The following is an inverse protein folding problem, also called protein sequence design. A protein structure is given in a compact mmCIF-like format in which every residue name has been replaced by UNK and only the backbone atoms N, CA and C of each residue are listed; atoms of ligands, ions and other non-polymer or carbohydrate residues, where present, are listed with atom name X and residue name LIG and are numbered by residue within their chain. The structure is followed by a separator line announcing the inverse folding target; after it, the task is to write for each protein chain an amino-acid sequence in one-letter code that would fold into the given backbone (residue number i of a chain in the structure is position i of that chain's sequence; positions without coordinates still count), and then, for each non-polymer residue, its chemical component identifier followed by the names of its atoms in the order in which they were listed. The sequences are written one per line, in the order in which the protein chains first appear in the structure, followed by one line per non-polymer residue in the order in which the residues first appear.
data_IF_616875987202
#
_entry.id   IF_616875987202
#
_cell.length_a   1.000
_cell.length_b   1.000
_cell.length_c   1.000
_cell.angle_alpha   90.00
_cell.angle_beta   90.00
_cell.angle_gamma   90.00
#
_symmetry.space_group_name_H-M   'P 1'
#
loop_
_entity.id
_entity.type
_entity.pdbx_description
1 polymer ?
#
# COMPACT_ATOMS: atom_id res chain seq x y z
N UNK A 1 14.99 -3.57 -14.28
CA UNK A 1 14.47 -3.93 -15.06
C UNK A 1 13.00 -5.13 -15.02
N UNK A 2 13.49 -6.12 -14.44
CA UNK A 2 12.44 -7.36 -13.95
C UNK A 2 11.26 -6.50 -13.23
N UNK A 3 11.17 -5.69 -11.92
CA UNK A 3 10.56 -5.54 -11.32
C UNK A 3 9.55 -4.25 -12.10
N UNK A 4 9.69 -3.13 -13.04
CA UNK A 4 8.92 -2.75 -13.66
C UNK A 4 8.19 -3.46 -14.85
N UNK A 5 8.68 -4.88 -15.22
CA UNK A 5 8.32 -5.21 -16.27
C UNK A 5 7.16 -6.03 -15.32
N UNK A 6 7.14 -6.73 -14.44
CA UNK A 6 5.70 -7.44 -13.50
C UNK A 6 5.50 -6.45 -13.03
N UNK A 7 5.21 -5.12 -12.77
CA UNK A 7 4.75 -3.97 -12.49
C UNK A 7 3.66 -3.41 -13.57
N UNK A 8 4.22 -3.45 -15.00
CA UNK A 8 3.73 -3.22 -16.16
C UNK A 8 2.45 -4.68 -16.98
N UNK A 9 3.33 -5.04 -16.67
CA UNK A 9 2.35 -6.35 -16.73
C UNK A 9 1.25 -6.85 -16.11
N UNK A 10 1.25 -6.34 -14.82
CA UNK A 10 0.04 -6.81 -13.51
C UNK A 10 -1.09 -5.28 -14.30
N UNK A 11 -0.41 -4.05 -13.88
CA UNK A 11 -1.62 -2.91 -14.67
C UNK A 11 -2.04 -3.42 -15.90
N UNK A 12 -1.31 -3.80 -17.11
CA UNK A 12 -1.98 -4.27 -18.24
C UNK A 12 -2.82 -5.05 -18.38
N UNK A 13 -2.41 -6.35 -17.78
CA UNK A 13 -3.39 -7.71 -17.16
C UNK A 13 -4.77 -6.85 -16.53
N UNK A 14 -4.81 -6.21 -15.29
CA UNK A 14 -5.94 -5.44 -14.70
C UNK A 14 -6.48 -4.64 -15.42
N UNK A 15 -6.10 -3.84 -16.15
CA UNK A 15 -6.90 -3.18 -17.68
C UNK A 15 -7.32 -4.04 -18.62
N UNK A 16 -6.75 -4.97 -19.02
CA UNK A 16 -7.24 -5.80 -20.31
C UNK A 16 -8.33 -6.54 -19.00
N UNK A 17 -8.09 -7.12 -18.16
CA UNK A 17 -9.69 -7.50 -17.96
C UNK A 17 -11.12 -6.79 -17.77
N UNK A 18 -10.82 -5.35 -17.76
CA UNK A 18 -12.21 -4.97 -18.03
C UNK A 18 -12.55 -4.96 -19.83
N UNK A 19 -12.26 -5.82 -20.82
CA UNK A 19 -12.69 -6.07 -21.92
C UNK A 19 -12.97 -7.22 -21.87
N UNK A 20 -13.34 -8.18 -20.98
CA UNK A 20 -13.92 -9.09 -20.94
C UNK A 20 -15.26 -9.31 -20.66
N UNK A 21 -16.17 -10.09 -21.30
CA UNK A 21 -17.81 -9.87 -21.47
C UNK A 21 -18.41 -10.44 -19.86
N UNK A 22 -18.69 -9.15 -19.43
CA UNK A 22 -19.15 -9.59 -17.91
C UNK A 22 -20.55 -11.04 -18.06
N UNK A 23 -20.33 -12.07 -18.47
CA UNK A 23 -21.07 -13.04 -18.45
C UNK A 23 -22.15 -13.79 -17.70
N UNK A 24 -22.31 -12.54 -16.41
CA UNK A 24 -22.96 -13.12 -15.36
C UNK A 24 -23.37 -11.38 -14.74
N UNK A 25 -24.35 -10.92 -15.42
CA UNK A 25 -25.03 -9.38 -15.23
C UNK A 25 -24.41 -8.58 -16.20
N UNK A 26 -25.70 -7.56 -16.44
CA UNK A 26 -25.05 -6.24 -17.15
C UNK A 26 -25.04 -5.45 -16.27
N UNK A 27 -23.36 -4.64 -16.10
CA UNK A 27 -23.09 -3.67 -15.30
C UNK A 27 -23.76 -2.59 -15.21
N UNK A 28 -24.72 -2.16 -13.77
CA UNK A 28 -25.18 -1.23 -13.80
C UNK A 28 -24.36 0.23 -14.36
N UNK A 29 -25.00 1.06 -15.48
CA UNK A 29 -25.04 1.83 -15.94
C UNK A 29 -24.04 2.67 -15.60
N UNK A 30 -23.83 3.52 -14.69
CA UNK A 30 -23.13 3.90 -14.13
C UNK A 30 -21.31 3.69 -13.85
N UNK A 31 -21.21 1.94 -14.20
CA UNK A 31 -19.77 1.60 -14.51
C UNK A 31 -19.59 1.50 -15.39
N UNK A 32 -20.56 1.88 -16.88
CA UNK A 32 -20.09 2.20 -17.99
C UNK A 32 -19.64 3.93 -18.26
N UNK A 33 -18.35 3.87 -17.80
CA UNK A 33 -17.42 5.45 -17.81
C UNK A 33 -16.05 5.13 -18.35
N UNK A 34 -15.87 6.25 -19.02
CA UNK A 34 -14.07 6.42 -19.18
C UNK A 34 -13.57 6.64 -18.01
N UNK A 35 -14.05 7.67 -17.49
CA UNK A 35 -13.61 8.09 -16.12
C UNK A 35 -13.27 6.68 -14.54
N UNK A 36 -14.17 5.96 -14.95
CA UNK A 36 -14.40 4.91 -14.10
C UNK A 36 -12.60 3.99 -14.47
N UNK A 37 -12.54 3.98 -15.68
CA UNK A 37 -11.69 3.00 -16.22
C UNK A 37 -10.67 3.59 -16.15
N UNK A 38 -9.93 4.81 -16.07
CA UNK A 38 -8.86 5.87 -15.89
C UNK A 38 -8.97 5.34 -13.98
N UNK A 39 -9.91 6.02 -13.00
CA UNK A 39 -9.72 5.98 -11.68
C UNK A 39 -9.35 4.70 -11.45
N UNK A 40 -10.05 3.29 -11.43
CA UNK A 40 -9.47 2.12 -10.91
C UNK A 40 -8.36 1.66 -11.44
N UNK A 41 -7.84 1.96 -13.12
CA UNK A 41 -6.67 1.28 -13.11
C UNK A 41 -5.39 2.33 -12.36
N UNK A 42 -5.41 3.84 -12.13
CA UNK A 42 -4.70 4.38 -11.57
C UNK A 42 -4.35 3.77 -10.04
N UNK A 43 -5.53 3.40 -9.52
CA UNK A 43 -5.76 3.30 -7.59
C UNK A 43 -4.90 2.00 -8.02
N UNK A 44 -5.33 0.48 -8.42
CA UNK A 44 -4.90 -0.36 -8.69
C UNK A 44 -3.32 -0.54 -8.95
N UNK A 45 -2.93 0.57 -10.04
CA UNK A 45 -1.76 0.36 -10.41
C UNK A 45 -0.76 1.36 -8.77
N UNK A 46 -1.45 1.83 -8.07
CA UNK A 46 -0.96 2.68 -6.89
C UNK A 46 -0.57 1.32 -6.05
N UNK A 47 -1.37 0.69 -5.81
CA UNK A 47 -1.63 -0.67 -4.62
C UNK A 47 -0.36 -1.22 -5.38
N UNK A 48 -0.11 -1.47 -5.93
CA UNK A 48 1.00 -2.14 -6.53
C UNK A 48 2.70 -1.74 -6.29
N UNK A 49 2.46 -0.33 -6.27
CA UNK A 49 3.70 0.03 -5.91
C UNK A 49 3.83 0.23 -4.49
N UNK A 50 2.69 0.40 -3.94
CA UNK A 50 2.36 0.41 -2.00
C UNK A 50 2.72 -0.86 -1.49
N UNK A 51 2.52 -1.86 -2.31
CA UNK A 51 2.76 -3.63 -2.40
C UNK A 51 4.37 -3.90 -1.62
N UNK A 52 5.00 -2.99 -3.16
CA UNK A 52 6.20 -3.51 -3.43
C UNK A 52 7.35 -2.59 -2.46
N UNK A 53 6.61 -1.06 -1.87
CA UNK A 53 7.17 -0.61 -0.72
C UNK A 53 7.10 -1.53 0.80
N UNK A 54 6.08 -2.18 0.55
CA UNK A 54 5.92 -2.89 2.32
C UNK A 54 6.57 -4.25 2.14
N UNK A 55 6.95 -4.76 0.84
CA UNK A 55 7.58 -6.14 0.78
C UNK A 55 9.09 -5.82 0.88
N UNK A 56 9.29 -4.71 0.70
CA UNK A 56 10.78 -4.34 0.63
C UNK A 56 10.98 -3.71 1.93
N UNK A 57 9.91 -3.12 2.97
CA UNK A 57 9.93 -3.05 4.24
C UNK A 57 10.15 -4.16 5.00
N UNK A 58 9.18 -5.46 4.65
CA UNK A 58 9.16 -6.48 5.34
C UNK A 58 10.94 -7.30 4.97
N UNK A 59 11.13 -7.11 4.11
CA UNK A 59 12.66 -7.70 3.73
C UNK A 59 13.87 -7.08 4.35
N UNK A 60 13.90 -5.64 4.78
CA UNK A 60 14.80 -4.98 5.58
C UNK A 60 14.50 -5.27 6.99
N UNK A 61 13.32 -5.39 7.46
CA UNK A 61 12.99 -6.05 8.92
C UNK A 61 13.94 -7.59 8.81
N UNK A 62 13.56 -8.56 7.82
CA UNK A 62 14.36 -9.56 8.02
C UNK A 62 15.93 -9.97 7.78
N UNK A 63 16.73 -8.83 7.53
CA UNK A 63 18.05 -8.74 6.96
C UNK A 63 18.49 -7.93 7.89
N UNK A 64 17.51 -7.03 8.93
CA UNK A 64 18.23 -7.07 10.34
C UNK A 64 18.19 -7.84 11.34
N UNK A 65 17.67 -9.12 11.31
CA UNK A 65 17.64 -10.31 12.41
C UNK A 65 18.59 -10.64 11.95
N UNK A 66 18.94 -10.87 10.73
CA UNK A 66 20.54 -11.82 10.10
C UNK A 66 21.55 -11.36 10.30
N UNK A 67 22.05 -9.95 10.71
CA UNK A 67 22.96 -9.46 10.75
C UNK A 67 24.02 -10.45 11.84
N UNK A 68 25.20 -10.41 11.25
CA UNK A 68 26.52 -10.39 12.23
C UNK A 68 27.55 -10.30 11.75
N UNK A 69 28.71 -10.23 12.76
CA UNK A 69 30.16 -9.12 12.40
C UNK A 69 30.86 -9.38 11.11
N UNK A 70 30.64 -10.45 10.86
CA UNK A 70 31.21 -11.41 9.32
C UNK A 70 30.40 -9.72 7.88
N UNK A 71 29.48 -9.99 8.03
CA UNK A 71 28.71 -9.92 6.96
C UNK A 71 27.87 -8.47 7.18
N UNK A 72 28.02 -7.86 8.16
CA UNK A 72 27.65 -6.39 8.54
C UNK A 72 27.32 -5.62 7.67
N UNK A 73 28.53 -5.26 7.40
CA UNK A 73 28.68 -3.97 6.35
C UNK A 73 27.97 -3.91 4.90
N UNK A 74 27.57 -5.25 4.68
CA UNK A 74 27.45 -6.09 2.97
C UNK A 74 25.66 -5.59 3.63
N UNK A 75 25.07 -6.50 4.62
CA UNK A 75 23.92 -6.30 4.54
C UNK A 75 23.20 -4.90 5.13
N UNK A 76 24.47 -3.69 5.54
CA UNK A 76 23.63 -2.56 6.05
C UNK A 76 24.02 -1.82 4.75
N UNK A 77 24.69 -2.11 3.61
CA UNK A 77 24.21 -1.55 2.27
C UNK A 77 23.53 -1.63 1.89
N UNK A 78 23.06 -3.31 1.88
CA UNK A 78 21.97 -3.47 1.08
C UNK A 78 20.67 -2.73 1.67
N UNK A 79 20.32 -2.70 2.81
CA UNK A 79 19.40 -2.43 3.91
C UNK A 79 19.33 -0.87 3.12
N UNK A 80 20.14 -0.06 2.99
CA UNK A 80 20.32 1.55 2.53
C UNK A 80 19.71 1.63 0.80
N UNK A 81 20.14 0.26 0.48
CA UNK A 81 20.31 0.59 -1.27
C UNK A 81 18.47 0.10 -1.40
N UNK A 82 17.99 -0.76 -0.39
CA UNK A 82 16.78 -1.56 -0.21
C UNK A 82 15.35 -0.35 -0.17
N UNK A 83 16.23 0.34 1.00
CA UNK A 83 15.57 1.80 1.75
C UNK A 83 14.86 2.51 0.82
N UNK A 84 15.78 3.10 -0.35
CA UNK A 84 16.20 4.29 -1.17
C UNK A 84 15.48 3.58 -2.65
N UNK A 85 15.42 2.25 -2.86
CA UNK A 85 14.73 1.84 -3.84
C UNK A 85 13.45 1.77 -3.44
N UNK A 86 12.45 1.64 -2.18
CA UNK A 86 11.14 1.49 -1.84
C UNK A 86 11.12 2.79 -1.52
N UNK A 87 11.92 4.04 -1.19
CA UNK A 87 11.39 5.48 -0.91
C UNK A 87 10.93 6.00 -1.94
N UNK A 88 11.65 5.52 -3.27
CA UNK A 88 11.40 6.43 -5.03
C UNK A 88 9.99 5.68 -5.37
N UNK A 89 9.75 4.39 -5.13
CA UNK A 89 8.68 3.78 -5.51
C UNK A 89 7.49 4.20 -4.54
N UNK A 90 7.28 4.05 -3.42
CA UNK A 90 6.49 4.41 -2.90
C UNK A 90 5.66 5.79 -3.16
N UNK A 91 6.72 6.80 -3.47
CA UNK A 91 6.89 8.28 -4.19
C UNK A 91 6.00 8.12 -5.27
N UNK A 92 6.04 6.98 -6.10
CA UNK A 92 5.21 7.09 -6.65
C UNK A 92 3.62 6.62 -6.73
N UNK A 93 4.17 5.59 -5.85
CA UNK A 93 2.65 5.14 -5.50
C UNK A 93 1.47 6.20 -4.90
N UNK A 94 2.32 7.17 -4.32
CA UNK A 94 1.72 8.32 -3.50
C UNK A 94 1.45 9.58 -4.49
N UNK A 95 2.14 9.51 -5.92
CA UNK A 95 1.72 10.46 -6.87
C UNK A 95 0.16 10.01 -7.49
N UNK A 96 0.70 8.32 -7.85
CA UNK A 96 -0.36 7.96 -8.47
C UNK A 96 -1.83 7.58 -7.85
N UNK A 97 -2.29 6.73 -6.27
CA UNK A 97 -3.07 7.03 -5.22
C UNK A 97 -3.65 8.51 -5.14
N UNK A 98 -2.96 9.34 -5.13
CA UNK A 98 -3.71 11.10 -4.88
C UNK A 98 -4.24 11.01 -6.46
N UNK A 99 -3.35 11.00 -7.26
CA UNK A 99 -4.55 12.03 -9.06
C UNK A 99 -5.42 10.70 -9.00
N UNK A 100 -5.52 8.83 -8.23
CA UNK A 100 -6.46 8.12 -8.14
C UNK A 100 -7.57 8.71 -7.49
N UNK A 101 -7.46 8.74 -6.51
CA UNK A 101 -8.42 9.50 -5.66
C UNK A 101 -9.22 10.56 -6.22
N UNK A 102 -8.76 11.95 -6.63
CA UNK A 102 -8.64 12.95 -7.22
C UNK A 102 -9.75 12.89 -8.22
N UNK A 103 -9.68 11.51 -9.49
CA UNK A 103 -10.05 11.18 -10.69
C UNK A 103 -11.52 10.61 -9.93
N UNK A 104 -11.23 9.78 -8.83
CA UNK A 104 -12.17 8.81 -8.39
C UNK A 104 -13.47 9.90 -8.25
N UNK A 105 -13.09 11.42 -7.28
CA UNK A 105 -14.15 12.28 -7.23
C UNK A 105 -14.77 12.82 -8.39
N UNK A 106 -13.89 12.88 -9.93
CA UNK A 106 -14.57 13.44 -11.24
C UNK A 106 -15.07 12.34 -11.73
N UNK A 107 -15.26 10.93 -11.65
CA UNK A 107 -16.43 10.27 -11.48
C UNK A 107 -17.79 9.63 -10.78
N UNK A 108 -16.99 10.35 -9.58
CA UNK A 108 -18.06 10.57 -8.76
C UNK A 108 -19.62 11.28 -8.91
N UNK A 109 -18.78 12.19 -9.28
CA UNK A 109 -19.78 13.69 -10.00
C UNK A 109 -20.30 13.07 -11.11
N UNK A 110 -20.11 12.58 -11.85
CA UNK A 110 -20.55 11.83 -13.39
C UNK A 110 -21.82 10.88 -13.14
N UNK A 111 -21.16 10.02 -12.03
CA UNK A 111 -22.24 9.65 -11.14
C UNK A 111 -23.52 9.26 -10.59
N UNK A 112 -22.86 10.66 -9.49
CA UNK A 112 -23.55 10.41 -8.51
C UNK A 112 -24.13 12.13 -7.80
N UNK A 113 -23.88 12.87 -8.92
CA UNK A 113 -24.26 14.39 -9.06
C UNK A 113 -23.66 14.97 -7.53
N UNK A 114 -22.15 14.44 -7.32
CA UNK A 114 -20.84 15.25 -6.31
C UNK A 114 -19.64 14.28 -6.33
N UNK A 115 -18.80 15.72 -6.22
CA UNK A 115 -17.31 15.07 -6.18
C UNK A 115 -17.14 14.16 -4.95
N UNK A 116 -17.78 14.30 -3.72
CA UNK A 116 -17.36 13.38 -2.45
C UNK A 116 -18.47 13.18 -1.65
N UNK A 117 -18.40 12.34 -0.88
CA UNK A 117 -19.53 12.48 0.12
C UNK A 117 -19.08 11.44 1.51
N UNK A 118 -17.82 11.00 1.80
CA UNK A 118 -17.11 10.19 3.00
C UNK A 118 -17.67 8.60 3.10
N UNK A 119 -17.92 8.66 1.87
CA UNK A 119 -18.34 7.01 1.74
C UNK A 119 -16.48 6.08 2.49
N UNK A 120 -17.34 5.24 3.04
CA UNK A 120 -15.96 4.16 3.66
C UNK A 120 -14.99 3.97 2.55
N UNK A 121 -15.13 4.22 1.06
CA UNK A 121 -14.23 3.81 0.10
C UNK A 121 -13.41 5.23 -0.41
N UNK A 122 -14.02 6.15 0.01
CA UNK A 122 -13.41 7.25 0.04
C UNK A 122 -12.93 7.89 0.96
N UNK A 123 -12.95 7.87 2.28
CA UNK A 123 -12.36 7.92 3.47
C UNK A 123 -11.69 7.38 3.40
N UNK A 124 -11.24 5.74 3.08
CA UNK A 124 -10.24 4.86 3.60
C UNK A 124 -8.90 5.62 1.84
N UNK A 125 -9.15 5.54 0.50
CA UNK A 125 -8.51 6.47 0.19
C UNK A 125 -7.69 7.52 0.24
N UNK A 126 -8.24 8.21 0.87
CA UNK A 126 -7.66 9.65 1.67
C UNK A 126 -6.85 9.46 2.88
N UNK A 127 -7.37 8.44 3.87
CA UNK A 127 -6.37 7.67 4.39
C UNK A 127 -4.90 7.25 3.99
N UNK A 128 -5.30 6.28 3.21
CA UNK A 128 -3.98 5.76 2.33
C UNK A 128 -3.19 7.40 1.83
N UNK A 129 -3.69 8.20 1.21
CA UNK A 129 -2.65 9.34 0.75
C UNK A 129 -2.33 9.81 1.81
N UNK A 130 -3.08 10.04 3.15
CA UNK A 130 -2.18 10.79 4.28
C UNK A 130 -1.51 9.83 4.99
N UNK A 131 -1.52 8.74 5.29
CA UNK A 131 -0.77 7.87 5.77
C UNK A 131 0.47 7.02 4.84
N UNK A 132 0.41 7.30 3.73
CA UNK A 132 1.40 7.41 2.75
C UNK A 132 2.61 8.70 2.41
N UNK A 133 1.63 9.65 2.63
CA UNK A 133 2.12 11.01 2.53
C UNK A 133 2.70 10.87 4.08
N UNK A 134 2.26 10.80 5.09
CA UNK A 134 3.18 10.84 5.84
C UNK A 134 4.41 10.25 6.56
N UNK A 135 4.72 8.77 5.92
CA UNK A 135 5.68 8.24 6.19
C UNK A 135 6.98 8.43 5.34
N UNK A 136 6.64 9.31 4.41
CA UNK A 136 7.69 9.88 2.84
C UNK A 136 7.89 11.15 4.02
N UNK A 137 7.43 11.68 4.63
CA UNK A 137 7.32 13.10 5.77
C UNK A 137 8.46 12.84 7.27
N UNK A 138 8.37 11.55 7.27
CA UNK A 138 8.72 10.74 8.26
C UNK A 138 10.53 11.48 8.37
N UNK A 139 10.77 11.56 7.39
CA UNK A 139 12.75 11.67 7.06
C UNK A 139 13.06 13.36 7.52
N UNK A 140 11.75 13.82 7.48
CA UNK A 140 12.20 15.64 7.78
C UNK A 140 12.09 15.57 9.42
N UNK A 141 11.47 14.41 10.24
CA UNK A 141 11.15 14.70 11.59
C UNK A 141 12.37 14.03 12.37
N UNK A 142 13.05 14.99 13.02
CA UNK A 142 14.11 14.58 13.65
C UNK A 142 14.29 13.16 14.94
N UNK A 143 13.04 12.95 15.16
CA UNK A 143 12.72 11.56 16.13
C UNK A 143 12.24 10.27 15.13
N UNK A 144 11.78 10.94 14.08
CA UNK A 144 11.69 9.63 13.17
C UNK A 144 12.09 9.13 11.71
N UNK A 145 13.05 10.05 11.68
CA UNK A 145 14.12 9.60 10.74
C UNK A 145 15.15 8.70 10.70
N UNK A 146 14.47 7.28 11.14
CA UNK A 146 15.16 6.09 10.94
C UNK A 146 14.63 4.92 10.08
N UNK A 147 15.69 4.16 9.58
CA UNK A 147 15.38 3.40 8.20
C UNK A 147 14.84 2.29 9.10
N UNK A 148 14.77 1.58 10.49
CA UNK A 148 13.73 1.14 10.77
C UNK A 148 12.47 1.71 10.60
N UNK A 149 11.92 2.72 11.37
CA UNK A 149 10.77 3.36 11.49
C UNK A 149 10.54 3.52 10.12
N UNK A 150 11.26 3.70 8.92
CA UNK A 150 10.46 3.86 7.34
C UNK A 150 10.13 2.23 7.31
N UNK A 151 10.90 1.67 7.34
CA UNK A 151 10.25 0.04 6.90
C UNK A 151 9.80 -0.47 7.51
N UNK A 152 9.52 0.01 8.49
CA UNK A 152 8.27 -0.52 9.76
C UNK A 152 6.38 0.15 9.43
N UNK A 153 6.64 1.33 9.39
CA UNK A 153 6.08 2.19 8.78
C UNK A 153 5.40 1.60 7.13
N UNK A 154 6.32 1.80 6.50
CA UNK A 154 5.77 1.22 5.24
C UNK A 154 5.70 -0.32 5.36
N UNK A 155 5.96 -0.94 6.13
CA UNK A 155 5.09 -2.28 6.34
C UNK A 155 3.42 -2.34 6.88
N UNK A 156 3.85 -1.42 7.45
CA UNK A 156 2.04 -1.21 8.47
C UNK A 156 1.15 -0.77 7.76
N UNK A 157 1.59 0.39 6.88
CA UNK A 157 1.08 1.52 6.21
C UNK A 157 0.46 0.72 4.90
N UNK A 158 0.38 -0.49 4.49
CA UNK A 158 -0.58 -1.26 3.26
C UNK A 158 -0.97 -1.75 4.39
N UNK A 159 -1.83 -1.64 5.43
CA UNK A 159 -2.65 -2.44 6.24
C UNK A 159 -3.85 -1.27 5.83
N UNK A 160 -3.48 -0.02 5.59
CA UNK A 160 -4.58 1.31 4.17
C UNK A 160 -5.05 0.41 3.53
N UNK A 161 -3.93 0.45 2.76
CA UNK A 161 -4.46 -0.43 1.20
C UNK A 161 -5.38 -1.38 1.36
N UNK A 162 -5.08 -2.54 2.49
CA UNK A 162 -6.13 -3.98 2.49
C UNK A 162 -7.40 -3.44 3.12
N UNK A 163 -7.57 -2.13 3.92
CA UNK A 163 -8.53 -1.38 4.39
C UNK A 163 -9.60 -1.35 3.26
N UNK A 164 -9.12 0.04 2.36
CA UNK A 164 -9.76 0.41 1.35
C UNK A 164 -10.24 -0.73 0.36
N UNK A 165 -9.47 -1.85 -0.04
CA UNK A 165 -9.96 -3.08 -1.30
C UNK A 165 -10.61 -4.21 -0.82
N UNK A 166 -10.41 -4.36 0.52
CA UNK A 166 -11.10 -5.67 0.98
C UNK A 166 -11.89 -5.38 2.63
N UNK A 167 -11.17 -4.01 3.42
CA UNK A 167 -11.92 -4.08 4.31
C UNK A 167 -13.52 -3.48 4.23
N UNK A 168 -13.41 -2.48 3.15
CA UNK A 168 -14.62 -1.53 3.16
C UNK A 168 -15.39 -2.56 2.17
N UNK A 169 -15.13 -3.56 1.52
CA UNK A 169 -16.41 -4.25 0.36
C UNK A 169 -17.13 -5.55 1.54
N UNK A 170 -16.30 -5.67 2.72
CA UNK A 170 -16.90 -7.06 3.49
C UNK A 170 -16.94 -6.68 4.68
N UNK A 171 -16.68 -5.13 5.40
CA UNK A 171 -16.70 -4.81 6.62
C UNK A 171 -17.50 -3.72 6.77
N UNK A 172 -17.52 -2.53 5.68
CA UNK A 172 -18.59 -1.24 5.79
C UNK A 172 -19.73 -1.34 4.51
N UNK A 173 -20.46 -0.60 5.25
CA UNK A 173 -21.79 -0.55 3.99
C UNK A 173 -21.30 0.83 3.54
N UNK A 174 -21.68 1.16 2.38
CA UNK A 174 -21.57 1.85 1.23
C UNK A 174 -21.57 1.95 -0.03
N UNK A 175 -22.08 2.96 -0.54
CA UNK A 175 -22.10 2.48 -1.97
C UNK A 175 -21.51 1.80 -2.91
N UNK A 176 -20.33 1.88 -2.33
CA UNK A 176 -18.93 0.96 -2.96
C UNK A 176 -19.25 -0.78 -2.57
N UNK A 177 -19.76 -0.46 -1.38
CA UNK A 177 -19.79 -1.92 -1.33
C UNK A 177 -20.46 -2.72 -1.71
N UNK A 178 -19.56 -3.80 -2.84
CA UNK A 178 -20.20 -4.76 -4.20
C UNK A 178 -20.63 -5.96 -3.31
N UNK A 179 -19.88 -6.15 -2.37
CA UNK A 179 -20.34 -7.40 -1.75
C UNK A 179 -20.87 -7.51 -0.55
N UNK A 180 -22.15 -7.61 -0.56
CA UNK A 180 -23.41 -7.39 0.28
C UNK A 180 -23.75 -8.63 0.86
N UNK A 181 -23.42 -9.35 1.78
CA UNK A 181 -23.39 -10.72 2.87
C UNK A 181 -23.29 -10.11 4.01
N UNK A 182 -23.75 -11.07 4.97
CA UNK A 182 -23.10 -11.59 6.15
C UNK A 182 -21.55 -11.29 6.41
N UNK A 183 -21.11 -10.28 7.84
CA UNK A 183 -19.64 -10.19 7.83
C UNK A 183 -19.09 -11.44 7.87
N UNK A 184 -18.61 -11.70 6.91
CA UNK A 184 -17.39 -12.71 6.96
C UNK A 184 -16.12 -12.86 8.25
N UNK A 185 -16.22 -14.09 9.40
CA UNK A 185 -15.68 -13.63 10.38
C UNK A 185 -14.41 -13.60 9.65
N UNK A 186 -13.57 -12.53 10.68
CA UNK A 186 -11.57 -12.37 10.43
C UNK A 186 -11.23 -14.08 10.51
N UNK A 187 -10.63 -14.18 8.92
CA UNK A 187 -9.95 -15.86 8.98
C UNK A 187 -8.66 -15.89 9.82
N UNK A 188 -8.02 -16.67 10.85
CA UNK A 188 -7.58 -16.88 12.22
C UNK A 188 -5.93 -16.82 11.38
N UNK A 189 -6.02 -16.82 10.34
CA UNK A 189 -4.40 -16.14 9.58
C UNK A 189 -3.86 -15.34 9.29
N UNK A 190 -5.84 -14.34 9.55
CA UNK A 190 -4.97 -12.13 10.10
C UNK A 190 -4.13 -12.22 10.84
N UNK A 191 -4.93 -13.51 12.28
CA UNK A 191 -4.33 -12.86 13.49
C UNK A 191 -3.29 -13.17 13.91
N UNK A 192 -2.75 -14.51 13.13
CA UNK A 192 -1.46 -15.17 12.99
C UNK A 192 -0.49 -14.01 12.39
N UNK A 193 -1.04 -14.06 11.53
CA UNK A 193 0.31 -12.90 10.42
C UNK A 193 0.08 -11.49 11.29
N UNK A 194 -0.51 -11.19 11.68
CA UNK A 194 -0.38 -9.84 12.74
C UNK A 194 0.93 -10.04 13.96
N UNK A 195 0.19 -11.46 14.53
CA UNK A 195 1.13 -11.61 15.54
C UNK A 195 2.56 -11.54 14.99
N UNK A 196 2.53 -12.75 13.99
CA UNK A 196 4.18 -12.69 12.93
C UNK A 196 4.70 -11.64 13.11
N UNK A 197 4.45 -10.50 12.22
CA UNK A 197 4.93 -9.35 11.80
C UNK A 197 4.95 -8.46 12.77
N UNK A 198 4.13 -8.53 14.25
CA UNK A 198 4.64 -7.91 15.23
C UNK A 198 5.76 -8.01 15.93
N UNK A 199 5.91 -9.82 16.22
CA UNK A 199 7.45 -10.04 16.56
C UNK A 199 8.16 -10.04 15.50
N UNK A 200 8.44 -10.15 14.23
CA UNK A 200 9.27 -9.51 13.55
C UNK A 200 10.15 -8.41 13.59
N UNK A 201 8.90 -7.34 13.97
CA UNK A 201 9.54 -5.88 14.04
C UNK A 201 9.65 -5.97 15.53
N UNK A 202 9.68 -6.42 16.47
CA UNK A 202 10.17 -6.49 17.91
C UNK A 202 11.27 -7.09 17.74
N UNK A 203 11.94 -8.21 17.19
CA UNK A 203 13.25 -8.94 17.02
C UNK A 203 13.99 -7.85 16.26
N UNK A 204 13.74 -7.26 14.97
CA UNK A 204 14.10 -6.68 14.18
C UNK A 204 14.93 -4.92 14.95
N UNK A 205 13.63 -4.84 15.77
CA UNK A 205 14.07 -3.29 16.47
C UNK A 205 15.38 -3.89 17.43
N UNK A 206 14.92 -4.69 18.07
CA UNK A 206 16.17 -5.07 19.51
C UNK A 206 17.68 -5.34 18.58
N UNK A 207 17.78 -5.65 17.14
CA UNK A 207 18.85 -6.06 16.25
C UNK A 207 19.60 -4.69 15.87
N UNK A 208 18.70 -3.46 15.67
CA UNK A 208 18.80 -2.61 15.04
C UNK A 208 19.28 -1.53 15.85
N UNK A 209 18.93 -1.69 16.95
CA UNK A 209 19.37 -1.05 18.45
C UNK A 209 21.02 -1.46 18.89
N UNK A 210 21.40 -2.80 18.23
CA UNK A 210 22.56 -3.39 19.24
C UNK A 210 23.40 -2.68 17.92
N UNK A 211 22.92 -2.63 16.43
CA UNK A 211 24.24 -2.39 15.51
C UNK A 211 23.62 -1.35 14.80
N UNK A 212 23.29 -0.41 15.39
CA UNK A 212 23.11 1.00 14.55
C UNK A 212 23.21 1.70 15.96
N UNK A 213 24.46 2.58 16.31
CA UNK A 213 24.95 3.88 17.15
C UNK A 213 24.75 4.74 17.51
N UNK A 214 24.39 5.48 16.23
CA UNK A 214 24.29 6.66 15.91
C UNK A 214 23.11 6.93 14.72
N UNK A 215 22.51 7.25 14.74
CA UNK A 215 21.35 7.31 13.69
C UNK A 215 22.01 7.51 12.28
N UNK A 216 21.87 6.64 11.70
CA UNK A 216 22.64 6.45 9.96
C UNK A 216 21.46 7.37 9.49
N UNK A 217 22.18 8.57 9.30
CA UNK A 217 20.67 9.74 8.42
C UNK A 217 21.35 9.30 7.09
N UNK A 218 19.69 9.40 6.67
CA UNK A 218 19.97 9.55 4.78
C UNK A 218 20.14 10.75 4.82
#
# INVERSE_FOLDING_TARGET
MTATAVLAATVLLVAGMSWLDPEITPLVPVLKSYWLTIHVSMEAGSYGFLMLGAVIGMLNLLLLIFIKEKNKERIITSIKELTIISEITVTGGLIMVSIGTYLGGVWANESWGRYWGWDAKETWALVTVLVYAFILHMRFIPGLKSIFAYNFASLFGFATVIMTYYGVNYYLSGLHSYAAGDPVPLPNEVYYSCIALGILSLVSYIRYKQNFKSDLLL
#
